data_IF_660236827133
#
_entry.id   IF_660236827133
#
_cell.length_a   1.000
_cell.length_b   1.000
_cell.length_c   1.000
_cell.angle_alpha   90.00
_cell.angle_beta   90.00
_cell.angle_gamma   90.00
#
_symmetry.space_group_name_H-M   'P 1'
#
loop_
_entity.id
_entity.type
_entity.pdbx_description
1 polymer ?
#
# COMPACT_ATOMS: atom_id res chain seq x y z
N UNK A 1 -3.52 19.64 -20.05
CA UNK A 1 -2.48 19.61 -19.45
C UNK A 1 -2.34 20.12 -17.23
N UNK A 2 -3.36 20.35 -16.81
CA UNK A 2 -4.07 20.14 -15.06
C UNK A 2 -3.89 18.48 -15.49
N UNK A 3 -4.37 18.25 -15.97
CA UNK A 3 -5.07 16.69 -15.57
C UNK A 3 -3.84 16.05 -15.30
N UNK A 4 -2.73 15.93 -16.28
CA UNK A 4 -1.58 15.11 -16.36
C UNK A 4 -0.35 15.08 -14.79
N UNK A 5 -1.03 16.58 -14.53
CA UNK A 5 -0.33 16.62 -13.22
C UNK A 5 -0.86 16.57 -11.83
N UNK A 6 -2.31 16.04 -11.39
CA UNK A 6 -2.80 15.76 -10.38
C UNK A 6 -3.01 14.06 -10.08
N UNK A 7 -2.85 13.74 -11.45
CA UNK A 7 -2.78 11.87 -11.09
C UNK A 7 -1.41 11.63 -11.47
N UNK A 8 0.02 12.60 -10.94
CA UNK A 8 1.33 12.47 -11.40
C UNK A 8 1.30 11.61 -10.27
N UNK A 9 1.20 11.68 -9.17
CA UNK A 9 2.47 10.85 -8.12
C UNK A 9 2.04 9.05 -8.44
N UNK A 10 0.79 8.74 -9.28
CA UNK A 10 0.84 7.12 -9.52
C UNK A 10 1.46 6.87 -11.22
N UNK A 11 1.18 8.13 -11.80
CA UNK A 11 2.13 8.06 -13.45
C UNK A 11 3.53 8.28 -13.31
N UNK A 12 3.91 8.98 -12.22
CA UNK A 12 5.81 9.36 -12.15
C UNK A 12 6.47 8.58 -11.37
N UNK A 13 5.87 7.27 -11.02
CA UNK A 13 6.66 5.77 -10.83
C UNK A 13 7.96 5.81 -11.83
N UNK A 14 8.14 6.35 -12.74
CA UNK A 14 9.18 5.76 -13.96
C UNK A 14 10.26 7.17 -13.95
N UNK A 15 10.24 8.47 -13.25
CA UNK A 15 10.62 9.32 -13.21
C UNK A 15 11.75 9.46 -12.53
N UNK A 16 12.76 10.31 -12.44
CA UNK A 16 14.24 10.78 -11.71
C UNK A 16 13.95 10.16 -10.03
N UNK A 17 12.71 10.51 -9.64
CA UNK A 17 12.39 10.23 -8.25
C UNK A 17 11.38 9.24 -7.99
N UNK A 18 10.75 8.76 -9.18
CA UNK A 18 9.47 7.55 -8.53
C UNK A 18 10.34 6.86 -8.14
N UNK A 19 9.58 5.97 -7.70
CA UNK A 19 9.81 4.70 -6.78
C UNK A 19 10.37 3.67 -7.57
N UNK A 20 10.56 3.29 -9.19
CA UNK A 20 11.02 2.75 -9.79
C UNK A 20 12.53 2.96 -9.84
N UNK A 21 12.83 4.68 -9.53
CA UNK A 21 14.90 4.88 -9.48
C UNK A 21 15.19 4.85 -8.58
N UNK A 22 16.06 4.97 -8.30
CA UNK A 22 17.38 4.38 -7.85
C UNK A 22 17.23 5.69 -6.25
N UNK A 23 16.33 6.60 -6.51
CA UNK A 23 16.19 7.98 -5.76
C UNK A 23 15.94 6.98 -4.34
N UNK A 24 15.22 6.57 -4.29
CA UNK A 24 15.15 5.90 -2.55
C UNK A 24 16.26 5.04 -1.78
N UNK A 25 16.54 4.26 -2.72
CA UNK A 25 17.66 3.43 -2.50
C UNK A 25 19.02 4.62 -2.07
N UNK A 26 19.44 5.49 -3.23
CA UNK A 26 20.51 6.51 -2.69
C UNK A 26 20.28 7.06 -1.39
N UNK A 27 19.31 7.88 -1.07
CA UNK A 27 19.14 8.33 -0.12
C UNK A 27 19.09 7.19 1.26
N UNK A 28 18.21 5.96 1.19
CA UNK A 28 19.33 5.25 2.36
C UNK A 28 20.64 4.97 2.73
N UNK A 29 21.44 4.67 1.53
CA UNK A 29 22.31 4.70 0.98
C UNK A 29 23.70 6.08 2.02
N UNK A 30 23.28 7.08 1.29
CA UNK A 30 23.69 8.45 2.03
C UNK A 30 23.56 8.42 3.51
N UNK A 31 21.89 8.22 4.03
CA UNK A 31 21.44 8.01 5.80
C UNK A 31 22.67 7.35 6.05
N UNK A 32 22.91 5.89 5.95
CA UNK A 32 24.01 5.20 6.91
C UNK A 32 25.15 5.69 6.11
N UNK A 33 25.95 5.90 5.35
CA UNK A 33 27.13 6.87 5.44
C UNK A 33 26.92 7.99 6.33
N UNK A 34 26.09 8.77 6.40
CA UNK A 34 26.08 9.47 7.39
C UNK A 34 26.51 9.52 9.05
N UNK A 35 25.98 8.23 9.12
CA UNK A 35 25.62 7.11 10.06
C UNK A 35 26.95 6.43 10.42
N UNK A 36 27.96 6.43 9.48
CA UNK A 36 28.92 5.61 9.54
C UNK A 36 29.02 4.44 9.54
N UNK A 37 27.90 3.36 8.88
CA UNK A 37 27.30 2.34 9.08
C UNK A 37 27.24 1.50 7.76
N UNK A 38 27.55 2.41 6.26
CA UNK A 38 27.29 2.10 5.27
C UNK A 38 28.37 1.00 4.68
N UNK A 39 27.80 0.38 3.72
CA UNK A 39 28.45 -0.52 3.03
C UNK A 39 27.46 -1.63 1.85
N UNK A 40 27.72 -2.03 0.88
CA UNK A 40 26.74 -2.76 -0.25
C UNK A 40 26.04 -3.18 0.59
N UNK A 41 26.59 -4.47 1.64
CA UNK A 41 26.06 -5.58 1.98
C UNK A 41 24.99 -5.10 3.36
N UNK A 42 25.26 -3.72 4.53
CA UNK A 42 24.80 -2.77 5.03
C UNK A 42 23.34 -2.82 4.27
N UNK A 43 23.28 -1.87 3.41
CA UNK A 43 22.36 -1.36 2.72
C UNK A 43 21.55 -2.39 2.66
N UNK A 44 22.10 -3.72 1.83
CA UNK A 44 20.95 -4.57 1.18
C UNK A 44 20.18 -5.15 2.22
N UNK A 45 21.22 -5.49 3.38
CA UNK A 45 20.49 -6.53 4.70
C UNK A 45 19.51 -5.11 5.54
N UNK A 46 19.70 -3.79 5.45
CA UNK A 46 18.76 -3.07 6.06
C UNK A 46 17.27 -3.17 4.93
N UNK A 47 17.87 -3.23 3.86
CA UNK A 47 16.38 -2.79 2.98
C UNK A 47 15.48 -4.24 2.97
N UNK A 48 15.98 -5.42 2.96
CA UNK A 48 15.39 -6.90 3.04
C UNK A 48 14.94 -7.04 4.82
N UNK A 49 15.77 -6.11 5.77
CA UNK A 49 15.04 -6.53 6.91
C UNK A 49 14.26 -5.17 7.37
N UNK A 50 13.74 -4.35 6.28
CA UNK A 50 12.71 -3.55 6.47
C UNK A 50 11.02 -4.19 6.25
N UNK A 51 10.10 -3.42 6.89
CA UNK A 51 9.11 -2.91 6.72
C UNK A 51 8.51 -1.82 6.21
N UNK A 52 7.38 -2.07 5.59
CA UNK A 52 6.76 -1.15 4.74
C UNK A 52 4.70 -1.37 4.55
N UNK A 53 4.30 -0.31 5.03
CA UNK A 53 2.70 -0.32 4.33
C UNK A 53 3.12 1.07 3.20
N UNK A 54 2.29 -0.04 2.10
CA UNK A 54 2.23 1.05 0.99
C UNK A 54 1.05 1.44 1.34
N UNK A 55 0.94 2.94 1.42
CA UNK A 55 -0.15 3.77 2.03
C UNK A 55 -0.93 3.91 0.70
N UNK A 56 -2.02 3.82 -0.05
CA UNK A 56 -2.63 3.33 -1.11
C UNK A 56 -4.09 3.32 -0.84
N UNK A 57 -5.09 3.90 -1.89
CA UNK A 57 -6.40 3.80 -1.08
C UNK A 57 -6.62 2.20 -1.59
N UNK A 58 -8.11 1.90 -1.86
CA UNK A 58 -8.80 0.61 -2.24
C UNK A 58 -10.01 0.77 -2.70
N UNK A 59 -10.73 0.50 -3.30
CA UNK A 59 -11.86 0.55 -4.27
C UNK A 59 -13.01 -0.13 -3.18
N UNK A 60 -13.60 0.42 -2.65
CA UNK A 60 -15.14 0.54 -2.00
C UNK A 60 -16.03 -0.66 -2.82
N UNK A 61 -16.59 -1.13 -2.21
CA UNK A 61 -17.51 -1.99 -3.01
C UNK A 61 -18.95 -0.88 -3.35
N UNK A 62 -19.04 -1.18 -4.88
CA UNK A 62 -20.01 -0.69 -5.32
C UNK A 62 -21.08 -0.91 -6.34
N UNK A 63 -22.21 -0.60 -5.33
CA UNK A 63 -23.82 -1.47 -6.11
C UNK A 63 -23.86 -1.74 -7.62
N UNK A 64 -23.63 -0.28 -7.89
CA UNK A 64 -23.87 0.23 -9.51
C UNK A 64 -22.73 -0.97 -10.40
N UNK A 65 -21.99 -1.32 -9.93
CA UNK A 65 -20.42 -2.02 -10.66
C UNK A 65 -20.16 -3.30 -9.58
N UNK A 66 -21.16 -3.68 -9.12
CA UNK A 66 -21.14 -4.98 -8.34
C UNK A 66 -20.39 -6.04 -9.09
N UNK A 67 -20.71 -6.43 -10.81
CA UNK A 67 -19.98 -7.55 -11.38
C UNK A 67 -18.40 -7.02 -11.27
N UNK A 68 -18.02 -6.09 -11.05
CA UNK A 68 -16.70 -5.59 -10.72
C UNK A 68 -16.08 -6.19 -9.34
N UNK A 69 -16.72 -6.51 -8.71
CA UNK A 69 -16.00 -7.46 -7.36
C UNK A 69 -16.54 -8.36 -6.76
N UNK A 70 -15.67 -8.72 -5.49
CA UNK A 70 -15.99 -10.00 -5.36
C UNK A 70 -16.39 -9.72 -3.90
N UNK A 71 -17.58 -10.05 -3.41
CA UNK A 71 -18.05 -9.03 -2.35
C UNK A 71 -17.78 -9.77 -1.00
N UNK A 72 -17.43 -11.02 -0.92
CA UNK A 72 -16.43 -11.79 0.53
C UNK A 72 -15.29 -10.89 0.73
N UNK A 73 -14.81 -10.37 -0.32
CA UNK A 73 -13.33 -10.04 -0.96
C UNK A 73 -12.84 -8.21 -0.98
N UNK A 74 -14.55 -7.57 -0.69
CA UNK A 74 -14.42 -6.17 -1.16
C UNK A 74 -14.15 -5.22 0.00
N UNK A 75 -14.03 -3.76 -0.13
CA UNK A 75 -13.66 -3.35 1.18
C UNK A 75 -14.69 -2.53 0.95
N UNK A 76 -15.21 -2.09 2.47
CA UNK A 76 -16.68 -1.61 2.59
C UNK A 76 -16.57 0.00 3.37
N UNK A 77 -17.02 1.35 3.64
CA UNK A 77 -17.14 2.10 4.38
C UNK A 77 -17.64 1.97 5.77
N UNK A 78 -16.61 2.65 7.11
CA UNK A 78 -16.83 2.12 7.99
C UNK A 78 -16.17 1.01 8.56
N UNK A 79 -15.48 0.32 7.77
CA UNK A 79 -14.55 -0.78 8.59
C UNK A 79 -13.68 -0.49 9.08
N UNK A 80 -12.87 0.81 9.22
CA UNK A 80 -11.65 1.14 9.14
C UNK A 80 -10.30 0.80 7.77
N UNK A 81 -8.99 0.60 8.37
CA UNK A 81 -8.42 0.53 7.18
C UNK A 81 -8.18 -0.66 6.19
N UNK A 82 -7.96 -0.67 5.32
CA UNK A 82 -7.90 -1.48 3.99
C UNK A 82 -6.67 -2.32 4.22
N UNK A 83 -6.26 -3.10 4.18
CA UNK A 83 -5.52 -4.21 4.18
C UNK A 83 -5.12 -4.91 2.79
N UNK A 84 -4.73 -4.84 2.00
CA UNK A 84 -4.83 -5.63 0.85
C UNK A 84 -3.86 -6.44 0.73
N UNK A 85 -4.09 -7.84 0.52
CA UNK A 85 -3.03 -9.38 0.84
C UNK A 85 -2.58 -8.73 -0.59
N UNK A 86 -2.91 -9.12 -1.74
CA UNK A 86 -2.83 -9.24 -2.99
C UNK A 86 -3.11 -8.01 -3.65
N UNK A 87 -2.43 -7.17 -4.23
CA UNK A 87 -2.39 -6.22 -5.51
C UNK A 87 -1.83 -7.01 -6.66
N UNK A 88 -2.32 -6.65 -7.80
CA UNK A 88 -2.12 -6.78 -9.31
C UNK A 88 -2.63 -6.38 -10.52
N UNK A 89 -2.42 -5.83 -11.63
CA UNK A 89 -3.22 -6.01 -12.62
C UNK A 89 -3.26 -7.06 -13.80
N UNK A 90 -4.57 -7.41 -14.38
CA UNK A 90 -4.41 -8.64 -14.72
C UNK A 90 -4.20 -9.26 -14.85
N UNK A 91 -4.50 -10.38 -13.62
CA UNK A 91 -3.77 -11.29 -12.99
C UNK A 91 -2.34 -11.11 -11.93
N UNK A 92 -1.32 -10.86 -12.76
CA UNK A 92 0.23 -11.12 -12.10
C UNK A 92 1.10 -9.71 -12.33
N UNK A 93 0.78 -8.74 -13.12
CA UNK A 93 1.26 -8.12 -14.12
C UNK A 93 1.71 -6.82 -12.38
N UNK A 94 2.93 -6.62 -12.13
CA UNK A 94 3.42 -5.33 -10.76
C UNK A 94 2.26 -6.08 -10.00
N UNK A 95 2.35 -7.38 -9.60
CA UNK A 95 1.13 -7.68 -7.93
C UNK A 95 2.47 -7.66 -6.74
N UNK A 96 1.88 -7.52 -6.02
CA UNK A 96 2.27 -7.93 -4.59
C UNK A 96 1.43 -8.75 -3.90
N UNK A 97 2.74 -9.87 -3.41
CA UNK A 97 1.75 -10.51 -2.32
C UNK A 97 2.02 -10.82 -1.01
N UNK A 98 1.53 -10.01 -0.36
CA UNK A 98 2.23 -9.88 1.38
C UNK A 98 1.62 -11.54 2.04
N UNK A 99 3.34 -11.72 2.41
CA UNK A 99 3.07 -13.14 2.91
C UNK A 99 2.09 -12.91 4.34
N UNK A 100 1.98 -13.95 4.93
CA UNK A 100 1.28 -14.43 6.20
C UNK A 100 1.72 -14.28 7.33
N UNK A 101 3.33 -14.19 7.69
CA UNK A 101 3.38 -13.95 8.88
C UNK A 101 3.74 -12.86 8.97
N UNK A 102 3.43 -11.76 8.09
CA UNK A 102 4.07 -10.12 8.08
C UNK A 102 2.07 -9.57 8.14
N UNK A 103 1.38 -10.15 7.88
CA UNK A 103 0.21 -10.23 7.92
C UNK A 103 -0.19 -10.71 9.37
N UNK A 104 -0.15 -11.35 9.96
CA UNK A 104 -0.35 -12.02 11.25
C UNK A 104 0.16 -11.02 12.34
N UNK A 105 1.66 -10.57 11.54
CA UNK A 105 2.54 -9.25 12.81
C UNK A 105 1.25 -7.99 12.75
N UNK A 106 1.02 -7.68 11.86
CA UNK A 106 0.40 -6.24 11.22
C UNK A 106 -1.15 -6.47 12.18
N UNK A 107 -1.59 -7.62 11.43
CA UNK A 107 -3.26 -7.87 12.56
C UNK A 107 -3.14 -8.18 14.24
N UNK A 108 -2.34 -8.55 14.86
CA UNK A 108 -1.85 -8.48 16.01
C UNK A 108 -1.37 -7.17 16.74
N UNK A 109 -0.78 -6.27 15.59
CA UNK A 109 -0.07 -4.72 16.67
C UNK A 109 -1.57 -4.04 16.23
N UNK A 110 -2.59 -4.03 15.13
CA UNK A 110 -3.91 -3.27 15.19
C UNK A 110 -4.60 -3.63 15.95
N UNK A 111 -5.10 -4.99 16.65
CA UNK A 111 -5.77 -5.64 17.34
C UNK A 111 -5.58 -4.96 18.85
N UNK A 112 -4.12 -5.16 19.09
CA UNK A 112 -3.73 -4.82 20.31
C UNK A 112 -3.68 -3.09 20.85
N UNK A 113 -3.97 -2.56 19.73
CA UNK A 113 -3.68 -0.99 19.82
C UNK A 113 -5.63 -0.31 19.64
N UNK A 114 -6.67 -1.20 19.38
CA UNK A 114 -7.81 -1.09 18.94
C UNK A 114 -8.18 0.04 17.38
N UNK A 115 -7.54 -0.73 16.58
CA UNK A 115 -7.48 0.12 15.27
C UNK A 115 -8.02 -0.57 14.35
N UNK A 116 -9.42 -0.39 14.33
CA UNK A 116 -10.14 -0.91 13.37
C UNK A 116 -9.87 -1.22 11.82
N UNK A 117 -9.90 -2.41 11.38
CA UNK A 117 -9.77 -2.85 9.85
C UNK A 117 -10.53 -3.67 9.50
N UNK A 118 -10.18 -4.14 8.03
CA UNK A 118 -10.63 -4.76 7.22
C UNK A 118 -9.56 -5.71 6.08
N UNK A 119 -9.68 -6.87 5.11
CA UNK A 119 -9.14 -7.08 4.47
C UNK A 119 -9.61 -7.02 3.17
N UNK A 120 -9.26 -6.90 2.03
CA UNK A 120 -9.89 -6.82 0.96
C UNK A 120 -8.87 -6.60 -0.61
N UNK A 121 -9.45 -6.92 -1.54
CA UNK A 121 -8.84 -7.20 -2.72
C UNK A 121 -9.10 -6.00 -3.55
N UNK A 122 -7.87 -5.51 -4.22
CA UNK A 122 -8.41 -4.21 -4.98
C UNK A 122 -9.03 -4.79 -6.23
N UNK A 123 -10.79 -4.94 -6.56
CA UNK A 123 -11.68 -5.36 -6.91
C UNK A 123 -11.51 -7.05 -7.70
N UNK A 124 -12.79 -7.76 -8.31
CA UNK A 124 -12.63 -8.78 -8.35
C UNK A 124 -11.07 -9.57 -9.67
N UNK A 125 -10.41 -10.40 -8.83
CA UNK A 125 -9.55 -10.75 -9.91
C UNK A 125 -9.89 -11.31 -11.21
N UNK A 126 -8.87 -10.78 -12.37
CA UNK A 126 -9.33 -10.78 -13.47
C UNK A 126 -10.01 -9.80 -14.57
N UNK A 127 -10.95 -9.50 -13.56
CA UNK A 127 -12.24 -8.42 -13.86
C UNK A 127 -11.89 -6.72 -13.76
N UNK A 128 -11.43 -6.87 -12.66
CA UNK A 128 -11.30 -5.43 -11.74
C UNK A 128 -9.96 -5.49 -11.30
N UNK A 129 -9.42 -4.83 -10.51
CA UNK A 129 -8.38 -4.09 -10.01
C UNK A 129 -7.56 -3.45 -10.55
N UNK A 130 -6.12 -3.59 -9.65
CA UNK A 130 -5.15 -2.56 -10.59
C UNK A 130 -4.00 -3.25 -9.58
N UNK A 131 -2.75 -2.50 -10.28
CA UNK A 131 -1.40 -2.63 -9.56
C UNK A 131 -1.16 -1.37 -8.86
N UNK A 132 -0.55 -1.65 -7.68
CA UNK A 132 -0.05 -0.46 -6.98
C UNK A 132 1.71 -0.38 -7.19
N UNK A 133 2.19 0.63 -6.21
CA UNK A 133 3.69 0.30 -6.01
C UNK A 133 4.26 -0.41 -5.56
N UNK A 134 3.92 -1.32 -4.45
CA UNK A 134 3.96 -2.01 -3.48
C UNK A 134 4.83 -3.30 -3.47
N UNK A 135 4.79 -3.40 -5.15
CA UNK A 135 5.85 -4.70 -5.44
C UNK A 135 7.13 -4.01 -5.58
N UNK A 136 7.18 -3.04 -6.01
CA UNK A 136 8.80 -2.34 -6.71
C UNK A 136 9.13 -2.61 -5.17
N UNK A 137 8.81 -1.90 -3.98
CA UNK A 137 10.03 -2.13 -2.83
C UNK A 137 9.92 -3.80 -2.53
N UNK A 138 9.13 -4.35 -2.92
CA UNK A 138 9.15 -5.95 -2.71
C UNK A 138 9.98 -6.55 -3.38
N UNK A 139 10.70 -5.77 -4.52
CA UNK A 139 12.22 -6.20 -5.06
C UNK A 139 12.73 -6.16 -4.47
N UNK A 140 13.03 -5.33 -3.26
CA UNK A 140 14.62 -5.29 -2.30
C UNK A 140 14.26 -6.14 -1.63
N UNK A 141 13.37 -7.29 -1.36
CA UNK A 141 12.70 -8.20 -0.44
C UNK A 141 12.60 -7.34 0.82
N UNK A 142 11.53 -6.44 1.21
CA UNK A 142 11.14 -5.97 2.21
C UNK A 142 9.89 -6.75 2.39
N UNK A 143 9.49 -6.87 4.12
CA UNK A 143 7.98 -7.07 3.41
C UNK A 143 7.05 -5.84 4.14
N UNK A 144 6.34 -6.32 2.95
CA UNK A 144 5.46 -5.19 2.13
C UNK A 144 3.53 -5.23 2.00
N UNK A 145 3.00 -4.37 2.72
CA UNK A 145 1.54 -4.98 2.64
C UNK A 145 0.75 -3.40 1.94
N UNK A 146 0.02 -3.27 0.89
CA UNK A 146 -0.89 -2.19 0.68
C UNK A 146 -1.57 -2.11 1.77
N UNK A 147 -2.04 -0.56 2.36
CA UNK A 147 -2.57 -0.30 3.36
C UNK A 147 -3.50 1.25 3.10
N UNK A 148 -4.50 0.97 2.90
CA UNK A 148 -4.94 2.54 3.18
C UNK A 148 -6.63 2.57 3.44
N UNK A 149 -7.13 3.74 2.85
CA UNK A 149 -8.79 3.68 2.74
C UNK A 149 -9.57 3.23 1.84
N UNK A 150 -10.65 2.60 1.80
CA UNK A 150 -11.61 2.33 0.73
C UNK A 150 -12.15 3.87 0.47
N UNK A 151 -12.07 4.01 -0.72
CA UNK A 151 -12.96 4.82 -1.75
C UNK A 151 -14.18 4.54 -2.95
N UNK A 152 -15.02 5.75 -3.40
CA UNK A 152 -15.41 5.61 -4.29
C UNK A 152 -15.20 6.34 -5.41
N UNK A 153 -15.36 6.29 -6.37
CA UNK A 153 -15.24 6.84 -7.43
C UNK A 153 -13.49 6.83 -8.03
N UNK A 154 -12.68 6.09 -7.32
CA UNK A 154 -11.25 6.20 -7.79
C UNK A 154 -11.06 6.62 -9.21
N UNK A 155 -9.68 8.24 -8.91
CA UNK A 155 -9.55 8.09 -10.09
C UNK A 155 -10.64 8.77 -11.15
N UNK A 156 -11.85 9.68 -10.40
CA UNK A 156 -13.04 10.28 -10.97
C UNK A 156 -12.51 12.00 -10.18
N UNK A 157 -12.79 13.40 -10.61
CA UNK A 157 -13.02 14.31 -10.21
C UNK A 157 -13.41 14.51 -8.54
N UNK A 158 -14.61 13.57 -8.57
CA UNK A 158 -15.16 14.03 -6.87
C UNK A 158 -14.64 12.55 -6.24
N UNK A 159 -13.98 11.81 -6.05
CA UNK A 159 -13.74 10.70 -4.86
C UNK A 159 -14.64 10.87 -3.96
N UNK A 160 -14.95 10.14 -2.88
CA UNK A 160 -15.58 9.71 -1.54
C UNK A 160 -15.09 8.74 -0.52
N UNK A 161 -14.69 9.04 0.73
CA UNK A 161 -14.38 8.40 1.32
C UNK A 161 -14.78 8.29 2.83
N UNK A 162 -14.52 7.33 3.65
CA UNK A 162 -15.11 8.06 4.95
C UNK A 162 -14.36 8.37 5.95
N UNK A 163 -14.60 9.87 6.80
CA UNK A 163 -14.05 10.52 7.70
C UNK A 163 -13.50 9.53 8.85
N UNK A 164 -14.24 8.01 9.39
CA UNK A 164 -13.61 7.37 10.23
C UNK A 164 -12.97 6.88 9.72
N UNK A 165 -12.41 5.94 8.75
CA UNK A 165 -11.56 5.44 7.95
C UNK A 165 -10.17 5.70 7.99
N UNK A 166 -10.41 7.23 7.32
CA UNK A 166 -9.09 8.47 7.45
C UNK A 166 -8.60 8.26 9.03
N UNK A 167 -9.24 8.66 10.20
CA UNK A 167 -9.66 8.38 11.36
C UNK A 167 -8.31 7.45 11.60
N UNK A 168 -9.48 6.05 11.43
CA UNK A 168 -8.50 4.67 11.60
C UNK A 168 -7.00 4.25 10.89
N UNK A 169 -7.12 4.84 9.52
CA UNK A 169 -5.89 4.60 9.24
C UNK A 169 -4.53 5.83 9.64
N UNK A 170 -5.38 7.11 10.01
CA UNK A 170 -4.39 7.60 11.13
C UNK A 170 -3.58 7.07 12.21
N UNK A 171 -4.31 6.13 13.22
CA UNK A 171 -3.83 5.36 14.40
C UNK A 171 -3.09 4.45 13.25
N UNK A 172 -3.28 3.08 12.87
CA UNK A 172 -2.83 2.65 11.64
C UNK A 172 -1.53 3.05 11.57
N UNK A 173 -0.61 4.12 11.08
CA UNK A 173 0.21 4.54 10.44
C UNK A 173 1.07 4.63 12.01
N UNK A 174 0.48 5.41 12.71
CA UNK A 174 0.69 6.07 14.40
C UNK A 174 1.59 4.41 15.16
N UNK A 175 0.79 3.83 14.90
CA UNK A 175 0.85 2.30 15.72
C UNK A 175 1.93 1.80 14.96
N UNK A 176 1.85 1.71 13.82
CA UNK A 176 2.92 0.86 12.86
C UNK A 176 4.38 1.63 13.04
N UNK A 177 4.42 2.61 12.88
CA UNK A 177 6.03 3.89 13.32
C UNK A 177 6.35 3.46 14.16
N UNK A 178 5.50 3.34 15.31
CA UNK A 178 6.09 2.84 17.03
C UNK A 178 6.08 1.55 17.31
N UNK A 179 5.44 0.14 16.29
CA UNK A 179 5.55 -1.11 16.82
C UNK A 179 6.22 -1.57 15.89
N UNK A 180 6.77 -1.30 14.61
CA UNK A 180 6.70 -1.62 13.16
C UNK A 180 8.70 -2.75 13.41
#
# INVERSE_FOLDING_TARGET
EIHERLVGSEMCIRDRTGMQSRFFENSVAELMDAMGEFSELSLRRCLANSSMLSSDVNAAYDPLFANAFEKNNASYFGRGVVFSKFTGSRGKSGSNDANAEYIARIRKMMDKNEVCFQTAELGKVDVGGGGTIAYILSLYGMEVIDCGVAVLNMHAPWEITSKADIYEAYKCYKVFLKEA
#
